data_IF_167748739397
#
_entry.id   IF_167748739397
#
_cell.length_a   1.000
_cell.length_b   1.000
_cell.length_c   1.000
_cell.angle_alpha   90.00
_cell.angle_beta   90.00
_cell.angle_gamma   90.00
#
_symmetry.space_group_name_H-M   'P 1'
#
loop_
_entity.id
_entity.type
_entity.pdbx_description
1 polymer ?
#
# COMPACT_ATOMS: atom_id res chain seq x y z
N UNK A 1 -26.47 38.80 0.18
CA UNK A 1 -25.92 38.66 -0.49
C UNK A 1 -24.69 37.91 -0.19
N UNK A 2 -23.84 36.65 0.44
CA UNK A 2 -24.17 35.23 -0.55
C UNK A 2 -24.18 34.17 0.32
N UNK A 3 -24.46 33.34 -0.28
CA UNK A 3 -25.41 31.78 0.56
C UNK A 3 -24.04 31.05 0.52
N UNK A 4 -24.08 30.41 2.17
CA UNK A 4 -22.88 29.59 2.42
C UNK A 4 -23.78 28.13 1.85
N UNK A 5 -23.69 27.35 0.63
CA UNK A 5 -24.39 26.20 0.53
C UNK A 5 -22.52 25.04 1.79
N UNK A 6 -23.25 24.15 1.94
CA UNK A 6 -24.30 23.43 1.97
C UNK A 6 -23.77 22.06 2.84
N UNK A 7 -23.32 21.66 3.77
CA UNK A 7 -23.17 20.23 4.27
C UNK A 7 -24.09 19.96 5.67
N UNK A 8 -24.81 19.45 5.34
CA UNK A 8 -26.20 19.01 6.23
C UNK A 8 -25.02 17.73 7.19
N UNK A 9 -24.94 17.97 8.33
CA UNK A 9 -23.83 17.07 8.75
C UNK A 9 -25.56 16.14 10.14
N UNK A 10 -25.65 15.10 8.98
CA UNK A 10 -26.21 14.05 9.87
C UNK A 10 -25.72 13.30 10.82
N UNK A 11 -25.72 13.88 12.57
CA UNK A 11 -25.37 13.32 13.17
C UNK A 11 -26.38 12.40 13.68
N UNK A 12 -25.72 11.19 13.67
CA UNK A 12 -26.56 9.56 14.68
C UNK A 12 -26.29 9.69 16.12
N UNK A 13 -27.31 9.73 16.54
CA UNK A 13 -27.04 10.33 18.37
C UNK A 13 -26.73 8.73 18.72
N UNK A 14 -26.10 7.84 18.24
CA UNK A 14 -25.93 6.33 18.93
C UNK A 14 -23.80 6.74 18.44
N UNK A 15 -23.13 7.70 18.02
CA UNK A 15 -21.71 7.97 17.96
C UNK A 15 -21.06 7.82 18.83
N UNK A 16 -21.27 7.08 20.52
CA UNK A 16 -20.78 6.71 21.74
C UNK A 16 -19.93 5.32 21.55
N UNK A 17 -20.38 4.65 20.58
CA UNK A 17 -19.82 3.22 20.23
C UNK A 17 -19.08 2.85 19.21
N UNK A 18 -17.92 3.86 18.86
CA UNK A 18 -16.53 3.20 17.65
C UNK A 18 -16.32 1.74 18.17
N UNK A 19 -16.57 1.01 17.22
CA UNK A 19 -16.18 -0.56 16.75
C UNK A 19 -14.73 -0.69 16.98
N UNK A 20 -14.57 -1.68 17.89
CA UNK A 20 -13.19 -2.10 17.85
C UNK A 20 -12.35 -1.88 17.00
N UNK A 21 -12.90 -2.57 15.47
CA UNK A 21 -12.60 -2.01 14.22
C UNK A 21 -12.13 -1.15 14.01
N UNK A 22 -12.43 -0.39 14.32
CA UNK A 22 -12.27 1.26 13.66
C UNK A 22 -11.12 1.82 13.94
N UNK A 23 -11.32 1.51 15.73
CA UNK A 23 -9.96 1.70 16.68
C UNK A 23 -8.89 1.48 16.29
N UNK A 24 -8.84 -0.41 15.56
CA UNK A 24 -7.77 -0.77 15.40
C UNK A 24 -7.31 -0.12 14.01
N UNK A 25 -8.09 0.34 13.20
CA UNK A 25 -7.96 0.46 11.84
C UNK A 25 -7.08 2.11 12.13
N UNK A 26 -7.06 2.75 13.26
CA UNK A 26 -6.34 4.11 13.45
C UNK A 26 -5.56 3.76 14.46
N UNK A 27 -4.67 2.58 14.40
CA UNK A 27 -3.28 2.30 15.23
C UNK A 27 -2.46 1.74 13.83
N UNK A 28 -2.76 1.56 12.76
CA UNK A 28 -2.06 1.47 11.42
C UNK A 28 -1.22 2.13 11.43
N UNK A 29 0.16 2.02 10.79
CA UNK A 29 0.69 3.20 9.97
C UNK A 29 0.52 4.02 9.45
N UNK A 30 0.33 5.57 9.64
CA UNK A 30 -0.55 6.55 8.34
C UNK A 30 0.65 6.31 7.42
N UNK A 31 0.60 5.89 5.91
CA UNK A 31 1.39 6.14 4.77
C UNK A 31 0.87 7.62 5.05
N UNK A 32 2.68 8.18 5.22
CA UNK A 32 2.78 9.65 4.59
C UNK A 32 2.69 9.75 3.02
N UNK A 33 2.00 10.85 2.82
CA UNK A 33 2.00 11.00 1.24
C UNK A 33 3.75 10.78 0.55
N UNK A 34 3.57 9.97 -0.35
CA UNK A 34 4.76 9.96 -0.96
C UNK A 34 5.59 10.98 -1.99
N UNK A 35 4.42 12.45 -2.13
CA UNK A 35 4.64 13.15 -2.42
C UNK A 35 3.91 14.01 -1.97
N UNK A 36 4.96 15.13 -1.78
CA UNK A 36 4.59 16.67 -1.01
C UNK A 36 4.30 17.12 -1.81
N UNK A 37 3.01 18.15 -1.82
CA UNK A 37 2.78 19.24 -2.69
C UNK A 37 3.40 19.79 -2.69
N UNK A 38 3.72 20.07 -4.04
CA UNK A 38 4.43 21.23 -4.80
C UNK A 38 4.54 22.75 -4.29
N UNK A 39 5.76 22.58 -3.57
CA UNK A 39 5.98 24.29 -3.04
C UNK A 39 5.47 25.31 -4.69
N UNK A 40 4.67 26.08 -4.44
CA UNK A 40 4.19 26.52 -5.56
C UNK A 40 5.10 27.10 -6.54
N UNK A 41 5.44 26.59 -7.41
CA UNK A 41 6.40 26.60 -8.82
C UNK A 41 6.16 27.96 -9.11
N UNK A 42 6.82 29.07 -8.70
CA UNK A 42 7.00 30.22 -9.35
C UNK A 42 7.06 30.82 -10.55
N UNK A 43 7.08 29.69 -11.79
CA UNK A 43 7.68 29.35 -13.12
C UNK A 43 6.43 30.37 -13.85
N UNK A 44 6.57 31.91 -13.20
CA UNK A 44 5.78 32.70 -14.14
C UNK A 44 6.08 32.92 -15.44
N UNK A 45 5.30 32.69 -16.89
CA UNK A 45 5.49 33.29 -18.17
C UNK A 45 5.72 34.73 -18.36
N UNK A 46 5.23 35.65 -17.65
CA UNK A 46 4.46 36.84 -17.84
C UNK A 46 6.07 37.66 -17.60
N UNK A 47 7.15 36.76 -16.49
CA UNK A 47 8.44 37.03 -16.49
C UNK A 47 9.27 37.32 -17.38
N UNK A 48 9.06 36.06 -18.45
CA UNK A 48 9.73 35.85 -19.60
C UNK A 48 9.31 36.65 -20.72
N UNK A 49 7.87 37.21 -20.97
CA UNK A 49 7.38 38.00 -21.60
C UNK A 49 7.14 39.50 -21.39
N UNK A 50 7.39 39.64 -20.11
CA UNK A 50 7.69 41.16 -20.21
C UNK A 50 6.41 41.99 -20.61
N UNK A 51 4.93 41.81 -19.60
CA UNK A 51 4.05 42.54 -19.70
C UNK A 51 3.21 42.28 -21.38
N UNK A 52 1.99 41.17 -21.31
CA UNK A 52 0.93 40.91 -21.72
C UNK A 52 -0.13 41.21 -21.46
N UNK A 53 -0.14 42.37 -20.82
CA UNK A 53 -1.51 43.08 -19.86
C UNK A 53 -1.41 44.67 -19.74
N UNK A 54 -1.76 45.54 -19.83
CA UNK A 54 -3.15 45.60 -20.58
C UNK A 54 -2.82 47.38 -20.92
N UNK A 55 -4.00 48.39 -21.50
CA UNK A 55 -3.95 48.78 -22.67
C UNK A 55 -3.31 50.50 -22.80
N UNK A 56 -2.31 50.83 -23.97
CA UNK A 56 -1.63 52.08 -23.83
C UNK A 56 -3.10 53.00 -24.59
N UNK A 57 -3.50 53.90 -22.92
CA UNK A 57 -4.03 55.32 -23.31
C UNK A 57 -2.39 56.29 -23.48
N UNK A 58 -2.62 57.17 -24.24
CA UNK A 58 -1.32 58.16 -24.66
C UNK A 58 0.21 58.25 -24.78
N UNK A 59 0.15 58.61 -26.19
CA UNK A 59 1.13 59.38 -26.98
C UNK A 59 3.01 58.97 -26.79
N UNK A 60 3.21 58.34 -27.53
CA UNK A 60 4.77 58.49 -28.40
C UNK A 60 6.03 58.33 -27.04
N UNK A 61 6.27 57.21 -27.27
CA UNK A 61 7.46 56.65 -26.91
C UNK A 61 7.73 55.12 -27.89
N UNK A 62 8.33 55.19 -28.87
CA UNK A 62 8.43 53.85 -29.66
C UNK A 62 9.28 53.34 -28.67
N UNK A 63 9.45 52.72 -27.62
CA UNK A 63 10.21 51.40 -26.79
C UNK A 63 10.15 50.23 -27.83
N UNK A 64 11.05 50.24 -28.68
CA UNK A 64 11.20 49.08 -29.07
C UNK A 64 11.34 47.80 -27.65
N UNK A 65 10.55 47.10 -28.14
CA UNK A 65 10.84 45.85 -27.01
C UNK A 65 12.65 45.46 -26.81
N UNK A 66 13.22 45.63 -26.00
CA UNK A 66 14.55 45.07 -26.74
C UNK A 66 14.67 43.80 -25.99
N UNK A 67 14.35 42.53 -26.87
CA UNK A 67 14.47 41.42 -26.44
C UNK A 67 16.12 40.95 -26.00
N UNK A 68 16.41 40.65 -24.55
CA UNK A 68 17.03 40.63 -23.90
C UNK A 68 17.45 38.56 -24.14
N UNK A 69 18.81 38.38 -25.30
CA UNK A 69 19.02 36.81 -25.66
C UNK A 69 19.66 36.34 -24.48
N UNK A 70 19.72 36.72 -23.28
CA UNK A 70 20.92 36.21 -22.31
C UNK A 70 19.17 35.04 -21.16
N UNK A 71 18.61 35.86 -21.05
CA UNK A 71 17.13 35.29 -20.66
C UNK A 71 16.63 33.68 -21.26
N UNK A 72 17.13 33.57 -22.74
CA UNK A 72 16.75 32.52 -23.66
C UNK A 72 17.66 31.37 -23.21
N UNK A 73 18.85 31.84 -22.91
CA UNK A 73 20.42 30.77 -22.21
C UNK A 73 19.81 30.39 -20.90
N UNK A 74 19.83 31.15 -19.60
CA UNK A 74 19.48 31.02 -18.66
C UNK A 74 18.31 30.02 -18.54
N UNK A 75 17.06 30.39 -19.22
CA UNK A 75 15.56 29.26 -19.46
C UNK A 75 16.58 28.12 -19.98
N UNK A 76 17.46 28.03 -21.22
CA UNK A 76 17.35 26.84 -21.26
C UNK A 76 18.61 26.08 -20.55
N UNK A 77 19.88 26.71 -19.37
CA UNK A 77 20.62 26.31 -18.89
C UNK A 77 19.48 25.73 -18.02
N UNK A 78 18.52 26.47 -16.77
CA UNK A 78 17.27 25.99 -16.06
C UNK A 78 16.94 24.42 -16.36
N UNK A 79 16.22 24.08 -17.68
CA UNK A 79 15.42 22.93 -18.06
C UNK A 79 16.25 22.22 -18.29
N UNK A 80 17.53 22.19 -18.78
CA UNK A 80 18.61 21.31 -18.83
C UNK A 80 19.12 20.82 -17.41
N UNK A 81 19.10 21.65 -16.45
CA UNK A 81 19.49 21.56 -15.07
C UNK A 81 18.30 20.67 -14.67
N UNK A 82 17.07 21.16 -14.65
CA UNK A 82 15.91 20.67 -14.35
C UNK A 82 15.54 18.90 -14.64
N UNK A 83 16.12 18.76 -16.04
CA UNK A 83 15.69 17.50 -17.13
C UNK A 83 16.72 16.39 -16.39
N UNK A 84 17.87 16.66 -16.10
CA UNK A 84 19.21 15.84 -15.57
C UNK A 84 19.18 15.41 -13.98
N UNK A 85 18.17 16.54 -13.19
CA UNK A 85 17.77 16.34 -11.91
C UNK A 85 16.77 15.17 -12.03
N UNK A 86 15.30 15.39 -12.54
CA UNK A 86 14.37 14.43 -13.15
C UNK A 86 15.08 13.70 -13.17
N UNK A 87 15.21 13.12 -14.14
CA UNK A 87 15.83 11.90 -14.73
C UNK A 87 16.92 11.12 -13.81
N UNK A 88 17.34 11.62 -13.28
CA UNK A 88 18.02 10.92 -11.46
C UNK A 88 17.28 10.46 -10.50
N UNK A 89 16.11 11.32 -10.30
CA UNK A 89 14.94 10.66 -9.37
C UNK A 89 14.45 9.76 -10.07
N UNK A 90 14.03 9.61 -11.18
CA UNK A 90 13.36 8.70 -11.36
C UNK A 90 14.54 7.48 -11.13
N UNK A 91 15.81 7.68 -11.91
CA UNK A 91 16.56 6.49 -11.81
C UNK A 91 16.82 6.02 -10.73
N UNK A 92 17.07 6.69 -9.70
CA UNK A 92 16.69 6.60 -8.01
C UNK A 92 16.00 5.66 -7.38
N UNK A 93 14.15 6.04 -7.72
CA UNK A 93 12.88 5.83 -7.34
C UNK A 93 12.78 4.18 -8.23
N UNK A 94 13.67 4.26 -9.22
CA UNK A 94 13.41 2.52 -10.52
C UNK A 94 14.14 1.90 -9.19
N UNK A 95 15.58 2.71 -9.01
CA UNK A 95 16.09 1.54 -8.35
C UNK A 95 15.62 0.76 -6.90
N UNK A 96 15.27 2.00 -6.12
CA UNK A 96 14.55 1.55 -4.61
C UNK A 96 13.07 0.72 -5.31
N UNK A 97 12.30 0.79 -5.83
CA UNK A 97 11.14 0.33 -6.39
C UNK A 97 11.63 -1.12 -6.89
N UNK A 98 12.13 -1.57 -7.33
CA UNK A 98 13.55 -2.94 -7.58
C UNK A 98 13.96 -3.13 -6.29
N UNK A 99 14.85 -2.66 -5.52
CA UNK A 99 15.03 -4.09 -4.67
C UNK A 99 13.46 -3.83 -3.36
N UNK A 100 12.57 -2.75 -3.47
CA UNK A 100 11.68 -3.26 -2.69
C UNK A 100 10.47 -4.60 -3.21
N UNK A 101 10.47 -4.65 -4.64
CA UNK A 101 10.09 -5.45 -5.32
C UNK A 101 10.44 -7.10 -4.40
N UNK A 102 12.03 -6.88 -5.08
CA UNK A 102 12.51 -8.28 -4.68
C UNK A 102 12.40 -8.60 -3.53
N UNK A 103 12.63 -7.91 -2.20
CA UNK A 103 12.66 -8.16 -0.68
C UNK A 103 10.96 -8.83 -0.34
N UNK A 104 9.82 -8.19 -1.22
CA UNK A 104 8.60 -8.85 -0.95
C UNK A 104 8.56 -9.74 -1.69
N UNK A 105 9.47 -10.80 -2.77
CA UNK A 105 9.16 -11.82 -3.59
C UNK A 105 10.12 -12.57 -2.53
N UNK A 106 11.12 -12.51 -2.03
CA UNK A 106 11.92 -13.18 -1.27
C UNK A 106 11.10 -13.45 -0.27
N UNK A 107 9.88 -12.79 0.65
CA UNK A 107 9.53 -12.62 1.88
C UNK A 107 8.00 -13.98 1.01
N UNK A 108 7.47 -13.13 0.94
CA UNK A 108 6.44 -14.08 0.07
C UNK A 108 6.71 -15.60 -0.11
N UNK A 109 8.02 -15.66 -1.08
CA UNK A 109 8.47 -17.13 -1.00
C UNK A 109 8.88 -17.85 0.23
N UNK A 110 9.14 -17.25 0.88
CA UNK A 110 9.57 -17.56 2.88
C UNK A 110 8.36 -17.84 3.21
N UNK A 111 7.22 -16.81 3.20
CA UNK A 111 5.94 -16.88 3.80
C UNK A 111 5.38 -18.96 3.31
N UNK A 112 5.66 -18.96 1.81
CA UNK A 112 4.56 -19.83 1.26
C UNK A 112 5.45 -21.33 1.79
N UNK A 113 7.05 -21.13 1.72
CA UNK A 113 7.49 -22.40 2.29
C UNK A 113 7.27 -23.02 3.80
N UNK A 114 7.33 -21.41 4.25
CA UNK A 114 6.80 -21.92 6.09
C UNK A 114 5.33 -22.40 6.16
N UNK A 115 4.43 -22.10 5.26
CA UNK A 115 2.85 -22.66 5.42
C UNK A 115 3.00 -23.67 4.67
N UNK A 116 3.75 -24.46 3.98
CA UNK A 116 4.26 -25.58 3.04
C UNK A 116 4.51 -26.19 4.53
N UNK A 117 5.41 -26.33 5.17
CA UNK A 117 6.00 -26.95 5.81
C UNK A 117 4.96 -27.13 7.17
N UNK A 118 4.52 -25.81 7.96
CA UNK A 118 3.51 -26.17 8.50
C UNK A 118 2.76 -26.91 8.16
N UNK A 119 1.52 -27.21 7.32
CA UNK A 119 0.79 -27.82 6.42
C UNK A 119 0.99 -29.27 6.66
N UNK A 120 2.67 -29.57 5.92
CA UNK A 120 2.83 -30.62 5.93
C UNK A 120 3.00 -31.50 7.45
N UNK A 121 3.44 -31.06 8.39
CA UNK A 121 3.28 -31.05 9.77
C UNK A 121 2.17 -31.56 10.17
N UNK A 122 1.04 -30.95 10.17
CA UNK A 122 -0.18 -30.63 10.84
C UNK A 122 -0.77 -31.59 9.53
N UNK A 123 -0.75 -32.38 9.03
CA UNK A 123 -1.00 -33.33 7.86
C UNK A 123 -0.58 -34.90 8.44
N UNK A 124 1.27 -34.72 9.01
CA UNK A 124 1.37 -36.30 9.68
C UNK A 124 0.92 -36.47 10.98
N UNK A 125 0.87 -34.95 11.67
CA UNK A 125 0.32 -35.35 13.34
C UNK A 125 -1.13 -35.85 12.94
N UNK A 126 -2.10 -35.72 12.39
CA UNK A 126 -3.40 -35.94 11.77
C UNK A 126 -3.28 -37.60 11.63
N UNK A 127 -2.73 -37.84 10.32
CA UNK A 127 -2.12 -39.25 9.88
C UNK A 127 -2.09 -40.28 11.01
N UNK A 128 -1.29 -39.24 11.76
CA UNK A 128 -0.63 -40.29 13.29
C UNK A 128 -1.93 -40.59 14.32
N UNK A 129 -2.50 -39.67 14.43
CA UNK A 129 -3.69 -39.49 15.00
C UNK A 129 -4.55 -40.42 14.88
N UNK A 130 -4.90 -40.56 13.51
CA UNK A 130 -6.02 -41.44 12.68
C UNK A 130 -5.33 -42.54 12.89
N UNK A 131 -4.21 -43.07 12.90
CA UNK A 131 -3.71 -44.65 13.16
C UNK A 131 -3.54 -45.19 14.59
N UNK A 132 -3.45 -43.82 15.30
CA UNK A 132 -3.79 -44.40 16.68
C UNK A 132 -5.06 -44.73 17.17
N UNK A 133 -6.32 -44.03 16.82
CA UNK A 133 -7.53 -44.02 16.91
C UNK A 133 -8.03 -45.46 16.34
N UNK A 134 -7.58 -45.96 15.18
CA UNK A 134 -7.78 -46.90 14.06
C UNK A 134 -7.17 -48.36 15.17
N UNK A 135 -6.12 -48.00 15.81
CA UNK A 135 -5.08 -49.25 16.31
C UNK A 135 -6.11 -49.38 17.68
N UNK A 136 -6.20 -48.18 18.33
CA UNK A 136 -7.37 -48.72 19.71
C UNK A 136 -8.56 -49.29 19.65
N UNK A 137 -9.12 -48.74 18.44
CA UNK A 137 -10.99 -49.30 17.99
C UNK A 137 -10.50 -50.67 17.94
N UNK A 138 -9.19 -50.83 17.20
CA UNK A 138 -9.12 -52.45 16.79
C UNK A 138 -8.85 -53.28 17.77
N UNK A 139 -7.59 -52.80 18.74
CA UNK A 139 -7.24 -53.75 20.11
C UNK A 139 -8.65 -53.82 20.84
N UNK A 140 -9.55 -52.85 21.18
CA UNK A 140 -10.87 -52.64 21.77
C UNK A 140 -11.63 -53.99 21.18
N UNK A 141 -12.24 -53.78 19.43
CA UNK A 141 -12.97 -54.38 19.33
C UNK A 141 -12.64 -56.44 19.58
N UNK A 142 -11.05 -56.26 19.03
CA UNK A 142 -10.45 -57.70 19.56
C UNK A 142 -10.96 -58.40 21.04
N UNK A 143 -10.70 -57.33 21.84
CA UNK A 143 -10.69 -57.39 23.43
C UNK A 143 -12.23 -58.18 23.85
N UNK A 144 -13.07 -57.07 23.48
CA UNK A 144 -14.32 -57.40 23.55
C UNK A 144 -15.00 -58.55 23.26
N UNK A 145 -14.90 -58.68 22.10
CA UNK A 145 -14.80 -59.63 20.95
C UNK A 145 -14.92 -61.26 21.83
N UNK A 146 -13.22 -61.50 22.02
CA UNK A 146 -12.90 -62.35 23.14
C UNK A 146 -13.71 -62.45 24.23
N UNK A 147 -13.93 -61.48 24.79
CA UNK A 147 -14.10 -61.83 26.47
C UNK A 147 -16.21 -62.88 25.96
N UNK A 148 -16.60 -61.72 24.90
CA UNK A 148 -17.68 -62.59 24.62
C UNK A 148 -17.71 -64.17 24.33
N UNK A 149 -16.76 -64.42 23.55
CA UNK A 149 -16.46 -66.40 23.39
C UNK A 149 -16.55 -67.04 24.26
N UNK A 150 -15.37 -66.23 25.47
CA UNK A 150 -15.06 -66.54 26.65
C UNK A 150 -16.16 -66.92 27.70
N UNK A 151 -17.26 -66.12 27.39
CA UNK A 151 -18.40 -66.26 28.33
C UNK A 151 -19.34 -67.38 27.83
N UNK A 152 -19.42 -67.57 26.44
CA UNK A 152 -20.48 -68.47 25.93
C UNK A 152 -19.60 -69.88 26.47
N UNK A 153 -18.27 -70.27 26.79
CA UNK A 153 -17.61 -71.41 26.37
C UNK A 153 -17.79 -71.90 27.98
N UNK A 154 -18.32 -70.98 29.11
CA UNK A 154 -18.23 -71.40 30.47
C UNK A 154 -19.17 -71.79 31.12
N UNK A 155 -20.65 -71.42 30.25
CA UNK A 155 -22.08 -70.85 30.07
C UNK A 155 -22.93 -72.82 30.39
N UNK A 156 -21.99 -73.64 30.35
CA UNK A 156 -22.62 -75.19 30.18
C UNK A 156 -21.88 -76.31 31.63
#
# INVERSE_FOLDING_TARGET
MEQHQGIIRVVDPNEEQEDEALIALRALPKFEPLVVPDAPSHFSLASVFGALSTPVDSRGASTELAFNPSVLVDILVQINTHSKRCGQDIQEFQRSLGTKMRTLDDFTLGAVQELTATHQQAKTHSDQLLSGITNCITVMTIFFRGRSLKHAETGH
#
